data_IF_508883804071
#
_entry.id   IF_508883804071
#
_cell.length_a   1.000
_cell.length_b   1.000
_cell.length_c   1.000
_cell.angle_alpha   90.00
_cell.angle_beta   90.00
_cell.angle_gamma   90.00
#
_symmetry.space_group_name_H-M   'P 1'
#
loop_
_entity.id
_entity.type
_entity.pdbx_description
1 polymer ?
#
# COMPACT_ATOMS: atom_id res chain seq x y z
N UNK A 1 -2.33 -39.06 3.29
CA UNK A 1 -1.43 -39.16 3.93
C UNK A 1 -0.23 -37.80 3.42
N UNK A 2 -0.05 -36.72 3.94
CA UNK A 2 1.02 -35.78 2.99
C UNK A 2 2.31 -36.28 3.48
N UNK A 3 2.83 -36.50 2.17
CA UNK A 3 4.26 -37.55 1.72
C UNK A 3 5.41 -36.00 2.69
N UNK A 4 5.97 -36.63 3.55
CA UNK A 4 7.34 -35.04 3.51
C UNK A 4 8.56 -35.94 3.25
N UNK A 5 9.57 -35.13 3.00
CA UNK A 5 10.46 -35.07 2.72
C UNK A 5 11.88 -34.81 3.64
N UNK A 6 12.77 -35.44 4.47
CA UNK A 6 14.01 -35.32 5.68
C UNK A 6 14.66 -33.54 4.87
N UNK A 7 14.67 -32.77 5.15
CA UNK A 7 15.69 -31.91 4.87
C UNK A 7 17.01 -31.93 5.96
N UNK A 8 17.95 -32.34 5.84
CA UNK A 8 19.39 -32.73 6.83
C UNK A 8 19.48 -30.93 7.22
N UNK A 9 20.04 -30.61 8.58
CA UNK A 9 20.17 -30.04 9.15
C UNK A 9 21.83 -28.97 8.16
N UNK A 10 21.97 -27.76 8.31
CA UNK A 10 22.65 -27.09 7.47
C UNK A 10 23.32 -25.79 8.09
N UNK A 11 24.47 -25.48 7.86
CA UNK A 11 24.87 -23.83 8.57
C UNK A 11 24.07 -23.36 7.40
N UNK A 12 24.01 -22.25 7.54
CA UNK A 12 23.85 -20.63 6.89
C UNK A 12 24.40 -19.50 7.04
N UNK A 13 25.48 -19.26 6.07
CA UNK A 13 26.00 -18.50 5.59
C UNK A 13 25.46 -16.55 6.36
N UNK A 14 26.00 -16.14 7.43
CA UNK A 14 25.23 -14.76 7.54
C UNK A 14 26.70 -13.77 6.54
N UNK A 15 25.44 -13.22 5.40
CA UNK A 15 26.28 -12.42 4.88
C UNK A 15 25.93 -10.87 4.76
N UNK A 16 25.58 -10.86 6.04
CA UNK A 16 24.93 -9.31 6.25
C UNK A 16 24.65 -8.83 7.81
N UNK A 17 24.94 -7.78 7.77
CA UNK A 17 24.74 -7.16 9.50
C UNK A 17 24.77 -5.49 9.24
N UNK A 18 23.29 -5.93 10.41
CA UNK A 18 22.58 -3.81 10.15
C UNK A 18 22.08 -3.91 11.25
N UNK A 19 21.81 -2.25 11.65
CA UNK A 19 21.09 -1.83 12.73
C UNK A 19 19.75 -2.35 12.88
N UNK A 20 19.32 -1.90 11.64
CA UNK A 20 18.05 -2.05 11.15
C UNK A 20 17.72 -3.23 9.83
N UNK A 21 16.65 -4.50 9.72
CA UNK A 21 16.88 -5.36 8.53
C UNK A 21 15.58 -4.91 8.32
N UNK A 22 14.91 -4.38 7.23
CA UNK A 22 13.60 -4.35 6.81
C UNK A 22 13.31 -5.71 6.03
N UNK A 23 11.82 -5.86 5.82
CA UNK A 23 11.96 -7.19 4.71
C UNK A 23 10.57 -6.87 4.07
N UNK A 24 10.72 -6.62 2.65
CA UNK A 24 9.69 -6.33 1.83
C UNK A 24 9.55 -4.59 1.50
N UNK A 25 10.08 -4.26 0.23
CA UNK A 25 10.46 -3.39 -0.23
C UNK A 25 9.06 -2.30 -1.05
N UNK A 26 7.82 -2.87 -0.75
CA UNK A 26 6.82 -2.38 -0.73
C UNK A 26 6.76 -0.90 -0.22
N UNK A 27 5.76 -0.16 0.00
CA UNK A 27 5.65 1.39 0.24
C UNK A 27 5.76 1.64 1.40
N UNK A 28 5.34 1.04 2.41
CA UNK A 28 5.60 0.99 4.24
C UNK A 28 7.66 0.53 4.07
N UNK A 29 7.78 -0.34 3.54
CA UNK A 29 9.41 -1.00 3.87
C UNK A 29 10.46 -0.12 3.10
N UNK A 30 9.90 1.00 1.90
CA UNK A 30 10.83 2.25 1.61
C UNK A 30 10.75 3.11 2.64
N UNK A 31 9.61 3.59 3.51
CA UNK A 31 9.43 4.54 3.97
C UNK A 31 10.60 3.91 5.47
N UNK A 32 9.81 2.74 5.77
CA UNK A 32 10.65 2.35 7.10
C UNK A 32 12.48 2.63 6.98
N UNK A 33 12.71 1.91 6.07
CA UNK A 33 14.27 2.03 5.68
C UNK A 33 15.03 3.17 5.47
N UNK A 34 14.00 4.19 4.49
CA UNK A 34 14.70 5.55 4.29
C UNK A 34 14.79 6.50 5.63
N UNK A 35 13.69 6.18 6.46
CA UNK A 35 13.43 6.60 8.01
C UNK A 35 14.79 6.66 8.54
N UNK A 36 14.83 4.98 9.35
CA UNK A 36 15.66 4.78 9.74
C UNK A 36 17.22 5.13 9.40
N UNK A 37 17.69 4.96 7.95
CA UNK A 37 18.80 5.34 7.65
C UNK A 37 18.90 7.05 7.99
N UNK A 38 18.06 7.97 7.71
CA UNK A 38 17.76 9.36 7.79
C UNK A 38 18.19 9.88 9.49
N UNK A 39 17.63 8.55 10.36
CA UNK A 39 18.12 8.72 11.45
C UNK A 39 19.42 8.18 12.49
N UNK A 40 19.91 7.32 10.85
CA UNK A 40 21.71 7.22 11.27
C UNK A 40 21.86 5.59 11.71
N UNK A 41 20.67 5.12 11.26
CA UNK A 41 21.05 3.48 11.38
C UNK A 41 21.29 2.68 10.55
N UNK A 42 22.78 1.74 9.87
CA UNK A 42 22.41 1.15 9.07
C UNK A 42 22.08 0.15 8.65
N UNK A 43 21.32 0.14 7.29
CA UNK A 43 19.98 -0.44 6.83
C UNK A 43 19.93 -1.07 5.94
N UNK A 44 19.50 -2.61 5.96
CA UNK A 44 19.64 -3.28 4.83
C UNK A 44 18.00 -3.89 4.63
N UNK A 45 17.40 -3.23 3.48
CA UNK A 45 16.28 -4.08 2.69
C UNK A 45 16.13 -4.82 1.91
N UNK A 46 15.33 -5.79 2.57
CA UNK A 46 14.98 -6.80 1.14
C UNK A 46 13.88 -7.00 0.76
N UNK A 47 13.95 -7.33 -0.64
CA UNK A 47 12.78 -7.37 -1.31
C UNK A 47 13.04 -8.72 -2.66
N UNK A 48 11.96 -9.46 -2.84
CA UNK A 48 11.79 -10.69 -3.07
C UNK A 48 11.74 -10.07 -4.60
N UNK A 49 11.32 -9.51 -5.71
CA UNK A 49 11.05 -9.30 -6.97
C UNK A 49 12.47 -8.17 -7.37
N UNK A 50 12.64 -8.39 -8.62
CA UNK A 50 13.43 -7.63 -9.28
C UNK A 50 13.21 -5.71 -9.26
N UNK A 51 12.46 -5.54 -8.64
CA UNK A 51 12.47 -3.99 -8.24
C UNK A 51 11.16 -3.89 -6.74
N UNK A 52 11.29 -2.46 -6.39
CA UNK A 52 10.57 -2.18 -5.47
C UNK A 52 9.62 -1.35 -5.53
N UNK A 53 8.48 -0.69 -4.47
CA UNK A 53 7.46 -0.07 -4.84
C UNK A 53 6.14 -0.91 -4.45
N UNK A 54 6.10 -2.87 -4.03
CA UNK A 54 5.44 -2.94 -3.74
C UNK A 54 4.05 -3.32 -4.70
N UNK A 55 2.89 -3.27 -4.36
CA UNK A 55 1.71 -2.96 -5.04
C UNK A 55 1.93 -1.67 -5.09
N UNK A 56 2.02 -0.52 -4.91
CA UNK A 56 1.80 0.66 -5.86
C UNK A 56 2.66 0.56 -7.39
N UNK A 57 3.95 -0.24 -7.04
CA UNK A 57 4.74 -0.75 -8.60
C UNK A 57 4.14 -2.01 -9.31
N UNK A 58 4.57 -2.81 -8.59
CA UNK A 58 3.83 -4.21 -9.08
C UNK A 58 2.85 -4.11 -9.26
N UNK A 59 1.37 -3.95 -8.31
CA UNK A 59 0.22 -4.11 -8.64
C UNK A 59 -0.46 -3.10 -9.49
N UNK A 60 0.23 -2.31 -10.12
CA UNK A 60 -0.07 -1.19 -10.44
C UNK A 60 -1.12 -0.27 -9.69
N UNK A 61 -1.30 -0.01 -8.89
CA UNK A 61 -2.37 0.98 -7.91
C UNK A 61 -1.66 2.22 -8.43
N UNK A 62 -2.94 2.87 -9.11
CA UNK A 62 -2.84 4.42 -9.63
C UNK A 62 -2.93 5.10 -8.78
N UNK A 63 -3.39 5.41 -7.88
CA UNK A 63 -3.68 6.07 -6.80
C UNK A 63 -3.69 6.36 -5.56
N UNK A 64 -2.61 7.37 -5.25
CA UNK A 64 -2.38 7.19 -3.82
C UNK A 64 -3.54 8.59 -2.57
N UNK A 65 -4.40 7.51 -2.18
CA UNK A 65 -5.25 8.45 -1.53
C UNK A 65 -5.19 8.23 -0.67
N UNK A 66 -6.59 8.36 0.56
CA UNK A 66 -6.67 8.59 1.75
C UNK A 66 -5.26 9.25 2.67
N UNK A 67 -5.25 10.36 2.42
CA UNK A 67 -4.33 11.17 2.56
C UNK A 67 -4.66 12.17 3.21
N UNK A 68 -5.62 12.82 3.42
CA UNK A 68 -6.64 14.13 3.52
C UNK A 68 -7.86 13.99 4.68
N UNK A 69 -7.61 14.94 5.81
CA UNK A 69 -9.02 15.45 6.42
C UNK A 69 -9.36 16.69 5.93
N UNK A 70 -10.44 16.80 5.17
CA UNK A 70 -10.99 17.85 4.44
C UNK A 70 -10.21 18.60 3.71
N UNK A 71 -9.36 19.56 3.68
CA UNK A 71 -8.67 20.25 3.66
C UNK A 71 -7.26 20.06 4.14
N UNK A 72 -6.92 19.40 4.92
CA UNK A 72 -5.44 19.20 6.20
C UNK A 72 -5.34 17.76 5.07
N UNK A 73 -3.98 18.24 4.91
CA UNK A 73 -3.14 16.92 4.06
C UNK A 73 -2.59 16.38 5.45
N UNK A 74 -3.12 14.92 5.93
CA UNK A 74 -2.59 14.00 7.13
C UNK A 74 -1.60 12.97 7.01
N UNK A 75 -1.22 12.45 5.60
CA UNK A 75 -0.09 11.70 5.07
C UNK A 75 0.82 12.54 4.64
N UNK A 76 1.99 12.89 5.47
CA UNK A 76 3.13 14.12 4.79
C UNK A 76 4.93 12.76 4.50
N UNK A 77 5.87 13.76 5.34
CA UNK A 77 6.71 12.99 5.08
C UNK A 77 7.33 12.41 3.75
N UNK A 78 7.53 11.14 3.86
CA UNK A 78 8.59 10.36 2.63
C UNK A 78 6.81 10.45 1.36
N UNK A 79 5.71 10.23 1.82
CA UNK A 79 4.97 10.11 1.17
C UNK A 79 4.61 11.34 -0.01
N UNK A 80 5.11 12.47 0.78
CA UNK A 80 5.11 13.41 -0.16
C UNK A 80 6.07 14.09 -0.90
N UNK A 81 7.21 13.40 -0.24
CA UNK A 81 8.61 13.63 -0.87
C UNK A 81 8.61 12.60 -2.50
N UNK A 82 7.87 11.38 -2.31
CA UNK A 82 7.86 10.67 -3.03
C UNK A 82 6.83 11.22 -4.45
N UNK A 83 5.47 11.81 -3.77
CA UNK A 83 4.82 12.49 -4.64
C UNK A 83 5.38 13.74 -5.54
N UNK A 84 6.20 14.69 -4.82
CA UNK A 84 6.82 15.40 -5.15
C UNK A 84 7.96 15.09 -6.12
N UNK A 85 8.95 13.85 -6.64
CA UNK A 85 9.36 13.60 -7.33
C UNK A 85 9.12 13.48 -8.71
N UNK A 86 7.48 12.42 -8.45
CA UNK A 86 7.05 11.90 -9.06
C UNK A 86 6.52 13.26 -10.34
N UNK A 87 6.17 14.13 -9.78
CA UNK A 87 5.70 15.37 -10.50
C UNK A 87 7.21 16.20 -11.25
N UNK A 88 8.09 16.28 -10.87
CA UNK A 88 9.21 16.48 -11.81
C UNK A 88 9.07 15.80 -13.05
N UNK A 89 8.93 14.61 -13.11
CA UNK A 89 8.98 14.09 -14.42
C UNK A 89 7.79 14.33 -15.05
N UNK A 90 7.03 14.82 -14.69
CA UNK A 90 5.67 15.14 -15.60
C UNK A 90 4.47 13.56 -15.18
N UNK A 91 4.71 12.91 -14.46
CA UNK A 91 4.54 11.29 -14.51
C UNK A 91 3.12 10.86 -13.22
N UNK A 92 2.83 12.53 -12.22
CA UNK A 92 2.09 12.07 -11.22
C UNK A 92 1.35 13.59 -11.16
N UNK A 93 0.01 13.25 -11.56
CA UNK A 93 -0.80 14.34 -11.00
C UNK A 93 -2.04 14.33 -9.69
N UNK A 94 -2.06 15.34 -9.77
CA UNK A 94 -2.33 16.00 -8.35
C UNK A 94 -3.41 17.20 -8.66
N UNK A 95 -4.96 17.22 -8.02
CA UNK A 95 -5.44 18.76 -8.07
C UNK A 95 -4.76 19.75 -7.59
N UNK A 96 -5.45 20.70 -8.18
CA UNK A 96 -4.72 21.74 -7.86
C UNK A 96 -5.83 22.52 -6.35
N UNK A 97 -4.75 23.27 -5.63
CA UNK A 97 -5.43 23.64 -4.42
C UNK A 97 -6.88 24.47 -4.23
N UNK A 98 -7.12 25.59 -5.97
CA UNK A 98 -8.75 25.77 -6.10
C UNK A 98 -9.68 24.82 -6.32
N UNK A 99 -9.07 23.70 -6.98
CA UNK A 99 -9.99 22.05 -7.02
C UNK A 99 -10.68 21.97 -5.97
N UNK A 100 -9.97 22.18 -4.70
CA UNK A 100 -10.07 21.35 -3.15
C UNK A 100 -10.80 22.22 -2.35
N UNK A 101 -10.95 23.33 -2.54
CA UNK A 101 -11.64 24.85 -1.83
C UNK A 101 -13.26 23.92 -1.86
N UNK A 102 -13.51 24.32 -0.10
CA UNK A 102 -14.68 23.68 -0.24
C UNK A 102 -15.94 24.91 -0.93
N UNK A 103 -15.90 25.04 -1.63
CA UNK A 103 -16.72 25.91 -2.97
C UNK A 103 -16.55 25.47 -3.97
N UNK A 104 -15.47 24.99 -4.42
CA UNK A 104 -15.55 24.55 -5.85
C UNK A 104 -15.27 22.75 -6.06
N UNK A 105 -15.06 21.79 -4.59
CA UNK A 105 -14.01 20.51 -4.68
C UNK A 105 -15.73 19.61 -4.90
N UNK A 106 -16.75 20.19 -4.76
CA UNK A 106 -18.17 19.41 -5.37
C UNK A 106 -18.85 19.67 -6.22
N UNK A 107 -18.40 20.30 -7.09
CA UNK A 107 -19.27 20.78 -8.01
C UNK A 107 -19.02 19.83 -9.39
N UNK A 108 -19.99 20.58 -9.93
CA UNK A 108 -19.89 18.97 -11.65
C UNK A 108 -18.99 19.26 -12.68
N UNK A 109 -18.35 20.76 -12.59
CA UNK A 109 -17.40 20.78 -13.13
C UNK A 109 -15.49 20.51 -12.47
N UNK A 110 -15.62 20.71 -11.12
CA UNK A 110 -14.72 20.11 -10.47
C UNK A 110 -14.41 18.29 -11.00
N UNK A 111 -15.47 17.86 -10.75
CA UNK A 111 -16.01 16.19 -10.76
C UNK A 111 -15.91 15.91 -12.20
N UNK A 112 -16.31 16.42 -13.59
CA UNK A 112 -15.69 16.37 -14.88
C UNK A 112 -14.28 16.45 -15.31
N UNK A 113 -13.71 17.15 -14.53
CA UNK A 113 -12.60 17.39 -14.30
C UNK A 113 -11.39 16.45 -13.81
N UNK A 114 -11.73 16.04 -12.86
CA UNK A 114 -10.88 14.77 -11.81
C UNK A 114 -11.72 14.02 -11.81
N UNK A 115 -12.66 13.47 -11.87
CA UNK A 115 -13.33 12.04 -11.76
C UNK A 115 -12.61 10.92 -12.30
N UNK A 116 -12.37 10.84 -13.64
CA UNK A 116 -11.77 9.70 -14.60
C UNK A 116 -10.02 10.02 -13.94
N UNK A 117 -9.54 10.72 -13.58
CA UNK A 117 -8.13 10.91 -12.57
C UNK A 117 -8.72 9.72 -11.41
N UNK A 118 -9.25 9.56 -11.00
CA UNK A 118 -9.41 9.12 -9.22
C UNK A 118 -9.26 9.48 -7.97
N UNK A 119 -9.36 11.46 -8.67
CA UNK A 119 -8.79 11.96 -7.23
C UNK A 119 -10.13 12.82 -6.56
N UNK A 120 -10.54 11.33 -6.32
CA UNK A 120 -11.70 12.04 -5.17
C UNK A 120 -11.77 11.44 -3.57
N UNK A 121 -12.62 12.06 -3.07
CA UNK A 121 -13.45 11.13 -1.69
C UNK A 121 -14.04 10.19 -1.59
N UNK A 122 -13.94 9.15 -2.26
CA UNK A 122 -14.41 7.83 -1.95
C UNK A 122 -15.04 7.08 -0.98
N UNK A 123 -14.95 7.70 0.48
CA UNK A 123 -15.94 7.26 1.88
C UNK A 123 -16.78 8.33 1.55
N UNK A 124 -17.11 9.55 0.79
CA UNK A 124 -18.02 10.07 1.03
C UNK A 124 -19.09 9.95 0.21
N UNK A 125 -20.48 9.66 1.10
CA UNK A 125 -21.63 9.34 0.06
C UNK A 125 -22.34 10.16 -1.15
N UNK A 126 -22.15 11.53 -0.73
CA UNK A 126 -22.57 12.18 -1.64
C UNK A 126 -22.39 12.47 -3.36
N UNK A 127 -23.01 12.53 -4.12
CA UNK A 127 -22.53 12.73 -5.60
C UNK A 127 -22.59 14.10 -5.91
N UNK A 128 -21.90 14.85 -6.69
CA UNK A 128 -20.66 14.78 -7.02
C UNK A 128 -19.78 14.48 -5.78
N UNK A 129 -18.86 13.49 -5.58
CA UNK A 129 -17.79 12.99 -4.50
C UNK A 129 -17.04 14.28 -4.51
N UNK A 130 -16.28 14.92 -3.47
CA UNK A 130 -15.60 16.05 -3.10
C UNK A 130 -14.46 15.46 -3.57
N UNK A 131 -13.44 16.55 -4.22
CA UNK A 131 -11.84 16.17 -5.29
C UNK A 131 -11.68 16.75 -3.88
N UNK A 132 -10.35 15.59 -3.99
CA UNK A 132 -9.58 15.55 -2.08
C UNK A 132 -7.93 15.10 -2.80
N UNK A 133 -7.26 15.98 -2.05
CA UNK A 133 -5.78 15.58 -2.65
C UNK A 133 -5.65 14.51 -2.56
N UNK A 134 -4.90 13.90 -3.24
CA UNK A 134 -4.43 12.66 -3.57
C UNK A 134 -3.79 12.63 -5.02
N UNK A 135 -3.27 11.53 -5.28
CA UNK A 135 -2.19 11.57 -6.50
C UNK A 135 -2.72 10.33 -7.34
N UNK A 136 -2.56 10.62 -9.11
CA UNK A 136 -2.90 9.54 -9.94
C UNK A 136 -0.96 9.69 -10.67
N UNK A 137 -0.46 8.36 -10.44
CA UNK A 137 0.82 8.49 -10.83
C UNK A 137 1.11 7.27 -12.02
N UNK A 138 2.43 7.53 -12.02
CA UNK A 138 2.49 6.23 -13.11
C UNK A 138 3.74 5.21 -12.34
N UNK A 139 3.28 3.72 -13.11
CA UNK A 139 3.79 2.53 -11.80
C UNK A 139 5.84 2.69 -11.50
N UNK A 140 5.96 2.56 -13.04
CA UNK A 140 7.57 3.05 -13.43
C UNK A 140 7.87 4.79 -12.77
N UNK A 141 7.44 5.14 -12.67
CA UNK A 141 8.03 7.11 -11.82
C UNK A 141 7.61 6.20 -10.37
N UNK A 142 7.13 5.53 -9.75
CA UNK A 142 6.93 5.19 -8.30
C UNK A 142 8.16 4.19 -7.72
N UNK A 143 8.51 3.18 -9.09
CA UNK A 143 9.85 2.37 -8.82
C UNK A 143 10.97 3.36 -9.07
N UNK A 144 11.04 3.98 -9.70
CA UNK A 144 12.38 5.36 -9.74
C UNK A 144 12.50 6.08 -8.83
N UNK A 145 11.40 6.77 -8.33
CA UNK A 145 11.48 7.46 -7.17
C UNK A 145 11.89 6.53 -5.68
N UNK A 146 11.65 5.87 -5.79
CA UNK A 146 11.49 4.30 -4.79
C UNK A 146 13.13 4.21 -4.99
N UNK A 147 13.76 3.64 -6.01
CA UNK A 147 15.21 3.64 -5.87
C UNK A 147 16.09 5.02 -5.53
N UNK A 148 15.82 6.26 -6.26
CA UNK A 148 16.29 7.36 -5.68
C UNK A 148 16.24 7.98 -4.64
N UNK A 149 15.02 7.45 -4.20
CA UNK A 149 14.83 8.01 -2.26
C UNK A 149 15.89 6.98 -1.37
N UNK A 150 15.82 5.74 -1.60
CA UNK A 150 17.06 4.65 -1.12
C UNK A 150 18.07 5.06 -1.13
N UNK A 151 18.90 5.11 -2.44
CA UNK A 151 20.35 5.29 -2.94
C UNK A 151 20.50 6.84 -2.31
N UNK A 152 20.22 7.90 -1.91
CA UNK A 152 20.44 8.91 -1.28
C UNK A 152 20.23 8.94 0.10
N UNK A 153 19.53 8.13 0.96
CA UNK A 153 19.27 7.65 2.23
C UNK A 153 20.46 6.73 2.71
N UNK A 154 21.20 5.96 1.79
CA UNK A 154 21.99 5.14 1.29
C UNK A 154 21.92 3.73 2.40
N UNK A 155 20.65 3.29 2.27
CA UNK A 155 20.06 2.16 2.51
C UNK A 155 20.70 1.14 1.63
N UNK A 156 21.12 -0.48 2.23
CA UNK A 156 21.52 -0.94 1.40
C UNK A 156 20.46 -2.25 0.76
N UNK A 157 20.19 -1.78 -0.42
CA UNK A 157 18.95 -3.00 -1.19
C UNK A 157 19.18 -4.12 -1.29
N UNK A 158 18.51 -5.23 -1.45
CA UNK A 158 19.14 -6.37 -1.81
C UNK A 158 17.67 -7.03 -2.33
N UNK A 159 17.54 -6.50 -3.85
CA UNK A 159 16.53 -7.73 -4.92
C UNK A 159 16.31 -8.72 -5.06
N UNK A 160 15.83 -9.27 -5.37
CA UNK A 160 15.74 -11.27 -5.59
C UNK A 160 15.95 -11.65 -4.35
N UNK A 161 15.26 -11.48 -3.12
CA UNK A 161 15.84 -11.89 -1.91
C UNK A 161 14.21 -12.54 -1.26
N UNK A 162 14.05 -13.85 -1.45
CA UNK A 162 12.99 -14.15 -0.84
C UNK A 162 12.76 -14.87 0.28
N UNK A 163 12.05 -14.69 1.21
CA UNK A 163 11.90 -14.51 3.09
C UNK A 163 11.82 -15.55 3.01
N UNK A 164 12.68 -16.58 3.84
CA UNK A 164 12.12 -18.34 4.42
C UNK A 164 11.97 -18.31 5.37
N UNK A 165 12.68 -17.84 6.62
CA UNK A 165 11.97 -18.03 7.80
C UNK A 165 12.80 -16.92 8.82
N UNK A 166 12.37 -16.22 9.51
CA UNK A 166 13.04 -15.68 10.81
C UNK A 166 14.14 -16.30 11.44
N UNK A 167 14.70 -15.48 11.96
CA UNK A 167 16.11 -15.96 13.28
C UNK A 167 15.65 -15.56 14.93
N UNK A 168 15.19 -16.54 15.53
CA UNK A 168 14.34 -15.91 17.10
C UNK A 168 15.80 -16.31 17.92
N UNK A 169 15.96 -16.30 18.80
CA UNK A 169 16.68 -16.50 20.09
C UNK A 169 15.70 -16.19 21.30
N UNK A 170 15.17 -17.00 21.92
CA UNK A 170 14.18 -16.78 22.66
C UNK A 170 13.18 -15.98 22.52
N UNK A 171 12.66 -14.69 22.69
CA UNK A 171 11.53 -14.16 22.30
C UNK A 171 12.13 -12.92 21.43
N UNK A 172 13.51 -13.17 21.25
CA UNK A 172 13.72 -11.87 20.30
C UNK A 172 14.46 -12.10 18.99
N UNK A 173 13.78 -11.56 18.12
CA UNK A 173 14.24 -11.79 16.54
C UNK A 173 15.97 -11.07 16.68
N UNK A 174 16.29 -11.70 15.30
CA UNK A 174 17.95 -11.87 15.27
C UNK A 174 18.51 -11.35 13.68
N UNK A 175 17.65 -11.56 13.03
CA UNK A 175 17.68 -11.39 11.21
C UNK A 175 16.48 -12.48 10.47
N UNK A 176 16.71 -12.22 9.39
CA UNK A 176 16.04 -13.35 8.96
C UNK A 176 16.86 -14.45 7.73
N UNK A 177 16.62 -15.12 7.16
CA UNK A 177 17.03 -16.12 6.19
C UNK A 177 16.34 -15.86 5.07
N UNK A 178 17.11 -15.82 4.03
CA UNK A 178 16.24 -15.70 2.28
C UNK A 178 16.84 -16.89 1.69
N UNK A 179 15.73 -16.74 0.76
CA UNK A 179 16.66 -18.11 -0.23
C UNK A 179 17.03 -17.03 -1.65
N UNK A 180 18.25 -16.74 -2.25
CA UNK A 180 18.72 -16.66 -3.18
C UNK A 180 19.20 -17.67 -4.08
N UNK A 181 19.51 -16.55 -5.24
CA UNK A 181 20.04 -17.57 -6.60
C UNK A 181 21.12 -18.21 -6.07
N UNK A 182 22.13 -17.70 -4.95
CA UNK A 182 23.06 -18.50 -4.52
C UNK A 182 22.70 -19.73 -3.33
N UNK A 183 21.29 -19.49 -2.69
CA UNK A 183 21.35 -20.54 -2.03
C UNK A 183 20.63 -19.87 -0.69
N UNK A 184 20.62 -20.21 0.21
CA UNK A 184 20.08 -19.64 1.50
C UNK A 184 21.04 -18.76 2.56
N UNK A 185 20.71 -17.50 2.77
CA UNK A 185 21.54 -16.58 2.78
C UNK A 185 20.92 -15.90 4.65
N UNK A 186 21.88 -15.70 5.43
CA UNK A 186 21.07 -15.01 6.41
C UNK A 186 21.42 -13.53 6.64
N UNK A 187 20.92 -12.71 7.28
CA UNK A 187 20.94 -11.54 7.25
C UNK A 187 20.68 -10.94 8.66
N UNK A 188 21.72 -10.50 9.50
CA UNK A 188 21.34 -10.31 11.15
C UNK A 188 21.48 -8.87 11.49
N UNK A 189 20.09 -8.50 12.23
CA UNK A 189 20.22 -6.97 12.86
C UNK A 189 19.36 -7.01 14.26
N UNK A 190 19.93 -5.91 14.89
CA UNK A 190 19.30 -5.47 16.10
C UNK A 190 17.49 -5.54 15.91
N UNK A 191 17.42 -4.81 14.77
CA UNK A 191 15.72 -4.51 14.89
C UNK A 191 15.15 -4.94 13.58
N UNK A 192 14.26 -5.80 13.55
CA UNK A 192 13.69 -6.34 12.06
C UNK A 192 12.01 -5.62 11.94
N UNK A 193 11.96 -5.00 10.68
CA UNK A 193 10.63 -4.87 10.22
C UNK A 193 10.04 -5.53 9.55
N UNK A 194 9.04 -5.98 9.54
CA UNK A 194 8.10 -6.76 8.39
C UNK A 194 6.96 -5.96 7.98
N UNK A 195 7.69 -5.24 6.73
CA UNK A 195 6.81 -4.69 5.68
C UNK A 195 6.29 -5.54 4.22
N UNK A 196 6.38 -7.14 4.64
CA UNK A 196 6.15 -7.97 3.70
C UNK A 196 4.60 -7.56 3.27
N UNK A 197 3.81 -6.81 3.47
CA UNK A 197 2.02 -7.20 3.36
C UNK A 197 1.61 -8.53 4.00
N UNK A 198 1.74 -9.16 3.49
CA UNK A 198 1.48 -10.79 4.38
C UNK A 198 1.91 -11.40 5.79
N UNK A 199 2.73 -10.62 6.32
CA UNK A 199 2.97 -10.88 7.82
C UNK A 199 3.88 -11.75 8.14
N UNK A 200 5.03 -12.08 6.90
CA UNK A 200 5.40 -13.31 6.78
C UNK A 200 6.56 -13.17 7.62
N UNK A 201 7.01 -12.75 8.07
CA UNK A 201 8.48 -12.57 9.46
C UNK A 201 7.66 -12.80 10.41
N UNK A 202 6.68 -12.25 11.24
CA UNK A 202 6.00 -12.06 12.00
C UNK A 202 5.03 -13.39 12.55
N UNK A 203 4.64 -13.83 11.53
CA UNK A 203 4.34 -15.56 11.05
C UNK A 203 4.96 -16.29 11.63
N UNK A 204 6.13 -16.05 10.80
CA UNK A 204 7.33 -17.51 11.21
C UNK A 204 7.76 -16.88 12.39
N UNK A 205 8.11 -15.93 12.65
CA UNK A 205 8.87 -15.80 14.61
C UNK A 205 8.06 -16.10 15.44
N UNK A 206 6.73 -16.78 15.16
CA UNK A 206 5.50 -17.36 16.00
C UNK A 206 4.40 -16.63 16.61
N UNK A 207 4.40 -15.17 16.16
CA UNK A 207 3.07 -14.28 16.30
C UNK A 207 2.41 -14.61 15.92
N UNK A 208 1.23 -14.00 17.12
CA UNK A 208 -0.44 -14.39 16.88
C UNK A 208 -1.09 -13.87 15.78
N UNK A 209 -1.67 -13.83 14.62
CA UNK A 209 -2.53 -13.40 13.73
C UNK A 209 -3.56 -14.16 13.33
N UNK A 210 -4.56 -13.51 12.85
CA UNK A 210 -6.04 -13.91 12.07
C UNK A 210 -5.41 -14.18 10.79
N UNK A 211 -6.59 -15.07 10.05
CA UNK A 211 -6.17 -15.17 8.76
C UNK A 211 -7.41 -14.62 8.25
N UNK A 212 -7.26 -13.99 6.84
CA UNK A 212 -8.64 -12.92 6.14
C UNK A 212 -8.28 -13.27 4.70
N UNK A 213 -9.42 -13.13 4.10
CA UNK A 213 -9.43 -12.84 2.61
C UNK A 213 -10.34 -11.78 2.25
N UNK A 214 -9.78 -10.89 1.17
CA UNK A 214 -10.70 -10.15 0.34
C UNK A 214 -10.16 -10.43 -0.78
N UNK A 215 -10.27 -9.62 -1.77
CA UNK A 215 -10.34 -9.74 -3.35
C UNK A 215 -8.70 -9.85 -3.84
N UNK A 216 -8.84 -10.77 -4.80
CA UNK A 216 -7.53 -10.29 -5.87
C UNK A 216 -7.92 -9.57 -6.95
N UNK A 217 -6.93 -8.89 -7.60
CA UNK A 217 -7.06 -8.14 -8.57
C UNK A 217 -6.01 -8.01 -9.25
N UNK A 218 -6.60 -8.24 -10.65
CA UNK A 218 -5.81 -8.49 -11.77
C UNK A 218 -5.61 -7.27 -12.50
N UNK A 219 -4.98 -6.16 -12.50
CA UNK A 219 -4.97 -4.78 -13.28
C UNK A 219 -3.62 -4.40 -14.24
N UNK A 220 -4.44 -4.08 -15.38
CA UNK A 220 -3.64 -3.62 -16.71
C UNK A 220 -4.07 -2.47 -16.83
N UNK A 221 -3.47 -1.64 -17.96
CA UNK A 221 -3.11 -0.57 -18.80
C UNK A 221 -3.10 -0.45 -20.04
N UNK A 222 -4.42 0.12 -20.44
CA UNK A 222 -4.97 -0.26 -21.80
C UNK A 222 -4.29 1.31 -22.48
N UNK A 223 -3.40 1.28 -23.88
CA UNK A 223 -2.77 2.59 -24.95
C UNK A 223 -4.20 2.51 -25.93
N UNK A 224 -3.85 3.68 -26.88
CA UNK A 224 -4.94 3.93 -27.88
C UNK A 224 -6.54 4.08 -27.72
N UNK A 225 -6.77 4.49 -26.50
CA UNK A 225 -8.01 5.17 -25.79
C UNK A 225 -7.93 6.56 -26.19
N UNK A 226 -9.12 6.88 -26.95
CA UNK A 226 -9.61 8.11 -26.84
C UNK A 226 -10.44 8.59 -25.51
N UNK A 227 -9.60 9.37 -25.01
CA UNK A 227 -10.24 9.52 -23.61
C UNK A 227 -11.26 10.66 -23.65
N UNK A 228 -11.23 11.29 -24.04
CA UNK A 228 -12.16 12.20 -24.64
C UNK A 228 -13.54 12.11 -25.48
N UNK A 229 -13.17 11.24 -25.96
CA UNK A 229 -14.71 10.71 -26.49
C UNK A 229 -15.19 9.54 -25.47
N UNK A 230 -14.40 9.42 -25.30
CA UNK A 230 -14.84 8.26 -23.66
C UNK A 230 -15.97 8.71 -22.66
N UNK A 231 -15.14 9.73 -22.31
CA UNK A 231 -15.93 10.75 -21.57
C UNK A 231 -17.06 11.69 -21.95
N UNK A 232 -16.90 11.92 -23.40
CA UNK A 232 -18.17 12.57 -23.25
C UNK A 232 -19.18 11.66 -23.44
N UNK A 233 -19.18 10.40 -24.34
CA UNK A 233 -20.22 8.66 -24.28
C UNK A 233 -20.74 8.98 -22.66
N UNK A 234 -20.03 8.92 -21.95
CA UNK A 234 -20.73 8.71 -20.82
C UNK A 234 -21.50 9.50 -19.77
N UNK A 235 -20.87 10.98 -20.73
CA UNK A 235 -21.79 12.57 -20.41
C UNK A 235 -22.91 12.57 -20.82
N UNK A 236 -23.01 12.17 -22.41
CA UNK A 236 -23.90 12.63 -23.17
C UNK A 236 -25.12 11.62 -23.54
N UNK A 237 -24.65 10.59 -23.12
CA UNK A 237 -25.94 9.06 -23.49
C UNK A 237 -25.31 8.24 -22.12
N UNK A 238 -25.39 8.39 -20.89
CA UNK A 238 -25.17 7.81 -19.38
C UNK A 238 -25.95 6.64 -19.52
N UNK A 239 -27.19 6.60 -19.98
CA UNK A 239 -28.16 4.91 -20.10
C UNK A 239 -27.60 4.28 -21.21
N UNK A 240 -27.07 4.18 -22.23
CA UNK A 240 -26.58 3.77 -23.16
C UNK A 240 -25.00 3.23 -22.22
N UNK A 241 -24.17 3.92 -21.66
CA UNK A 241 -22.78 3.74 -21.21
C UNK A 241 -23.15 2.88 -19.27
N UNK A 242 -24.32 3.03 -18.80
CA UNK A 242 -24.74 1.79 -17.77
C UNK A 242 -25.37 0.49 -18.64
N UNK A 243 -25.75 0.63 -19.67
CA UNK A 243 -26.34 -0.73 -20.22
C UNK A 243 -24.69 -1.78 -20.40
N UNK A 244 -23.59 -0.53 -21.13
CA UNK A 244 -22.75 -1.64 -21.22
C UNK A 244 -21.51 -1.42 -20.79
N UNK A 245 -21.45 -0.68 -19.42
CA UNK A 245 -20.98 -0.82 -17.97
C UNK A 245 -21.05 -2.41 -17.41
N UNK A 246 -23.11 -2.56 -17.48
CA UNK A 246 -23.20 -3.66 -16.67
C UNK A 246 -22.91 -4.95 -17.87
N UNK A 247 -22.48 -5.05 -19.28
CA UNK A 247 -22.23 -6.18 -19.81
C UNK A 247 -20.94 -6.50 -19.51
N UNK A 248 -19.86 -4.83 -19.68
CA UNK A 248 -18.73 -5.18 -19.26
C UNK A 248 -18.75 -5.79 -17.70
N UNK A 249 -19.72 -5.14 -16.95
CA UNK A 249 -18.85 -6.16 -15.59
C UNK A 249 -19.20 -7.46 -15.47
N UNK A 250 -20.30 -7.86 -16.09
CA UNK A 250 -20.49 -9.54 -16.91
C UNK A 250 -19.41 -9.99 -17.19
N UNK A 251 -18.68 -9.56 -18.36
CA UNK A 251 -17.84 -10.45 -18.75
C UNK A 251 -16.18 -10.40 -17.92
N UNK A 252 -16.37 -9.27 -16.70
CA UNK A 252 -15.10 -9.79 -16.04
C UNK A 252 -15.77 -10.02 -14.62
N UNK A 253 -16.86 -10.84 -14.44
CA UNK A 253 -16.93 -11.93 -13.23
C UNK A 253 -17.82 -11.40 -12.34
N UNK A 254 -18.78 -9.97 -13.02
CA UNK A 254 -19.76 -9.49 -11.71
C UNK A 254 -18.86 -9.35 -10.63
N UNK A 255 -17.80 -8.49 -9.98
CA UNK A 255 -17.85 -7.95 -8.56
C UNK A 255 -17.65 -6.68 -8.85
N UNK A 256 -17.11 -5.79 -9.67
CA UNK A 256 -17.10 -4.17 -9.71
C UNK A 256 -17.53 -3.85 -11.40
N UNK A 257 -17.50 -2.36 -11.30
CA UNK A 257 -18.08 -1.91 -12.87
C UNK A 257 -16.51 -2.02 -13.83
N UNK A 258 -16.87 -1.72 -15.01
CA UNK A 258 -15.46 -1.39 -16.00
C UNK A 258 -15.36 0.34 -15.69
N UNK A 259 -14.57 -0.29 -14.48
CA UNK A 259 -13.84 1.18 -13.99
C UNK A 259 -12.32 1.31 -14.53
N UNK A 260 -12.52 2.43 -15.05
CA UNK A 260 -11.16 2.87 -16.21
C UNK A 260 -10.71 4.26 -15.37
N UNK A 261 -9.26 4.93 -15.06
CA UNK A 261 -9.16 6.12 -14.90
C UNK A 261 -7.71 6.03 -15.81
N UNK A 262 -7.78 7.59 -16.19
CA UNK A 262 -6.94 8.23 -16.99
C UNK A 262 -5.07 7.98 -15.96
N UNK A 263 -4.20 7.95 -16.57
CA UNK A 263 -2.69 8.16 -16.31
C UNK A 263 -2.22 8.59 -16.61
N UNK A 264 -0.69 9.26 -15.75
CA UNK A 264 -0.04 10.56 -16.39
C UNK A 264 0.33 10.44 -17.79
N UNK A 265 -0.04 9.09 -18.69
CA UNK A 265 0.38 8.89 -20.19
C UNK A 265 -0.87 8.92 -20.81
N UNK A 266 -0.63 10.30 -21.77
CA UNK A 266 -1.65 10.64 -23.05
C UNK A 266 -2.40 9.09 -23.77
N UNK A 267 -3.59 9.13 -23.53
CA UNK A 267 -4.16 7.94 -24.38
C UNK A 267 -3.92 6.80 -23.62
N UNK A 268 -3.47 6.18 -22.74
CA UNK A 268 -3.36 5.38 -21.80
C UNK A 268 -3.95 5.73 -20.67
N UNK A 269 -4.81 4.61 -20.19
CA UNK A 269 -5.86 4.75 -19.45
C UNK A 269 -5.30 2.90 -18.54
N UNK A 270 -5.56 3.05 -17.03
CA UNK A 270 -5.70 1.95 -15.76
C UNK A 270 -6.93 1.22 -15.65
N UNK A 271 -7.23 -0.01 -15.55
CA UNK A 271 -7.86 -0.24 -14.99
C UNK A 271 -7.93 -1.35 -13.66
N UNK A 272 -8.83 -0.74 -13.14
CA UNK A 272 -8.86 -1.66 -11.71
C UNK A 272 -9.87 -2.72 -11.66
N UNK A 273 -9.24 -3.98 -12.53
CA UNK A 273 -10.45 -5.22 -12.61
C UNK A 273 -9.56 -6.22 -13.33
N UNK A 274 -9.80 -7.93 -13.43
CA UNK A 274 -11.42 -7.84 -12.65
C UNK A 274 -11.07 -8.17 -11.25
N UNK A 275 -12.10 -7.66 -10.27
CA UNK A 275 -12.07 -8.58 -9.10
C UNK A 275 -12.28 -10.11 -8.77
N UNK A 276 -11.24 -10.82 -8.15
CA UNK A 276 -11.96 -12.21 -8.18
C UNK A 276 -11.91 -12.34 -6.46
N UNK A 277 -12.65 -12.18 -5.77
CA UNK A 277 -13.44 -12.76 -4.32
C UNK A 277 -13.56 -14.40 -4.24
N UNK A 278 -13.11 -14.87 -3.05
CA UNK A 278 -13.17 -16.09 -2.53
C UNK A 278 -11.35 -17.03 -3.02
N UNK A 279 -10.58 -15.96 -3.88
CA UNK A 279 -9.24 -16.67 -3.63
C UNK A 279 -8.59 -16.16 -2.73
N UNK A 280 -7.65 -17.08 -2.12
CA UNK A 280 -6.54 -16.66 -1.10
C UNK A 280 -5.23 -16.16 -1.63
N UNK A 281 -4.99 -14.96 -1.07
CA UNK A 281 -3.49 -14.13 -1.31
C UNK A 281 -2.40 -15.29 -0.81
N UNK A 282 -2.64 -16.72 0.03
CA UNK A 282 -1.49 -16.98 0.60
C UNK A 282 -1.10 -18.62 -0.05
N UNK A 283 -1.98 -18.59 -1.22
CA UNK A 283 -2.14 -20.12 -2.06
C UNK A 283 -1.97 -19.76 -2.77
N UNK A 284 -0.29 -20.73 -3.47
CA UNK A 284 -0.03 -20.38 -4.88
C UNK A 284 -1.35 -21.26 -5.57
N UNK A 285 -1.73 -22.05 -5.32
CA UNK A 285 -2.78 -22.39 -6.35
C UNK A 285 -3.93 -21.43 -6.89
N UNK A 286 -4.05 -20.41 -6.08
CA UNK A 286 -5.36 -19.44 -5.97
C UNK A 286 -5.01 -18.25 -6.52
N UNK A 287 -3.43 -18.23 -6.24
CA UNK A 287 -2.60 -17.22 -7.10
C UNK A 287 -2.08 -17.09 -8.49
N UNK A 288 -1.96 -18.29 -8.94
CA UNK A 288 -1.52 -18.67 -10.28
C UNK A 288 -3.19 -18.67 -10.89
N UNK A 289 -3.88 -18.78 -10.49
CA UNK A 289 -5.41 -19.24 -10.87
C UNK A 289 -5.98 -17.68 -11.24
N UNK A 290 -5.42 -16.91 -10.31
CA UNK A 290 -5.94 -15.30 -10.17
C UNK A 290 -5.09 -14.76 -11.72
N UNK A 291 -3.96 -15.06 -11.72
CA UNK A 291 -2.70 -14.24 -13.11
C UNK A 291 -3.59 -15.09 -14.16
N UNK A 292 -4.06 -16.58 -14.38
CA UNK A 292 -4.63 -16.97 -15.34
C UNK A 292 -5.92 -16.37 -15.92
N UNK A 293 -6.72 -16.75 -14.86
CA UNK A 293 -7.86 -16.22 -15.08
C UNK A 293 -8.24 -14.66 -15.54
N UNK A 294 -7.28 -14.05 -14.63
CA UNK A 294 -7.41 -12.71 -14.66
C UNK A 294 -7.21 -11.97 -15.95
N UNK A 295 -5.55 -12.35 -16.90
CA UNK A 295 -5.89 -11.92 -17.63
C UNK A 295 -6.99 -12.06 -18.99
N UNK A 296 -6.94 -13.87 -18.75
CA UNK A 296 -8.45 -13.85 -20.18
C UNK A 296 -9.59 -13.42 -19.83
N UNK A 297 -9.74 -12.87 -18.66
CA UNK A 297 -11.33 -11.82 -18.41
C UNK A 297 -11.01 -10.61 -19.05
N UNK A 298 -9.53 -9.97 -18.52
CA UNK A 298 -9.40 -8.32 -19.84
C UNK A 298 -8.84 -8.84 -20.89
N UNK A 299 -8.79 -10.09 -22.07
CA UNK A 299 -8.52 -10.21 -23.21
C UNK A 299 -10.29 -10.12 -24.04
N UNK A 300 -11.30 -10.93 -23.09
CA UNK A 300 -12.81 -10.80 -23.33
C UNK A 300 -13.27 -9.18 -23.17
N UNK A 301 -12.75 -8.64 -22.41
CA UNK A 301 -13.09 -7.14 -21.91
C UNK A 301 -12.51 -6.14 -22.75
N UNK A 302 -11.43 -6.69 -23.64
CA UNK A 302 -10.62 -5.47 -24.66
C UNK A 302 -11.56 -5.80 -25.82
N UNK A 303 -11.76 -6.97 -26.15
CA UNK A 303 -12.73 -7.24 -27.79
C UNK A 303 -14.04 -6.57 -27.81
N UNK A 304 -14.74 -7.04 -26.35
CA UNK A 304 -15.70 -5.74 -26.12
C UNK A 304 -15.78 -4.55 -25.82
N UNK A 305 -14.87 -3.96 -25.91
CA UNK A 305 -14.77 -2.49 -25.53
C UNK A 305 -14.36 -2.25 -27.17
N UNK A 306 -13.62 -2.61 -27.14
CA UNK A 306 -13.24 -2.35 -29.08
C UNK A 306 -14.37 -1.80 -29.90
N UNK A 307 -15.18 -3.16 -29.57
CA UNK A 307 -16.71 -3.09 -30.46
C UNK A 307 -17.47 -2.41 -30.21
N UNK A 308 -17.72 -2.15 -28.47
CA UNK A 308 -19.22 -1.73 -28.58
C UNK A 308 -18.74 -0.21 -27.32
N UNK A 309 -17.68 0.23 -26.99
CA UNK A 309 -17.61 1.08 -26.27
C UNK A 309 -16.94 2.56 -27.13
N UNK A 310 -17.34 3.55 -27.08
CA UNK A 310 -17.03 4.81 -28.00
C UNK A 310 -15.47 5.20 -27.11
N UNK A 311 -14.66 5.54 -28.24
CA UNK A 311 -13.17 5.68 -27.67
C UNK A 311 -12.22 4.64 -27.11
N UNK A 312 -12.90 3.57 -27.38
CA UNK A 312 -11.86 2.45 -26.82
C UNK A 312 -11.35 1.50 -28.29
N UNK A 313 -12.42 1.86 -29.74
CA UNK A 313 -11.88 1.09 -30.93
C UNK A 313 -10.38 0.71 -31.13
N UNK A 314 -9.48 1.68 -31.01
CA UNK A 314 -8.07 1.35 -31.01
C UNK A 314 -7.39 0.88 -29.81
N UNK A 315 -8.35 0.89 -28.88
CA UNK A 315 -7.35 0.50 -27.33
C UNK A 315 -6.64 -1.17 -27.63
N UNK A 316 -5.16 -1.27 -27.17
CA UNK A 316 -4.42 -2.49 -26.99
C UNK A 316 -4.02 -2.75 -25.10
N UNK A 317 -3.91 -3.75 -24.90
CA UNK A 317 -3.34 -3.87 -23.79
C UNK A 317 -1.85 -3.44 -23.37
N UNK A 318 -1.47 -2.45 -22.97
CA UNK A 318 -0.16 -1.83 -22.91
C UNK A 318 0.56 -3.20 -21.70
N UNK A 319 0.27 -3.33 -20.59
CA UNK A 319 0.86 -4.00 -19.96
C UNK A 319 -0.14 -4.97 -18.83
N UNK A 320 0.05 -5.91 -18.23
CA UNK A 320 -0.69 -6.59 -16.98
C UNK A 320 0.62 -5.95 -15.95
N UNK A 321 -0.04 -6.02 -14.37
CA UNK A 321 0.55 -5.85 -13.48
C UNK A 321 1.15 -7.34 -13.30
N UNK A 322 2.82 -6.74 -12.93
CA UNK A 322 3.61 -8.22 -12.67
C UNK A 322 3.02 -8.94 -11.47
N UNK A 323 2.45 -8.12 -10.43
CA UNK A 323 1.91 -9.00 -9.51
C UNK A 323 0.53 -8.44 -9.26
N UNK A 324 0.09 -9.94 -8.83
CA UNK A 324 -1.86 -10.08 -8.51
C UNK A 324 -1.72 -9.30 -7.26
N UNK A 325 -2.50 -7.82 -7.45
CA UNK A 325 -3.15 -7.41 -6.23
C UNK A 325 -3.73 -8.07 -4.96
N UNK A 326 -3.26 -8.54 -3.75
CA UNK A 326 -2.99 -8.95 -3.09
C UNK A 326 -4.00 -7.91 -2.04
N UNK A 327 -5.22 -7.55 -1.13
CA UNK A 327 -5.41 -6.59 -0.35
C UNK A 327 -5.37 -7.24 0.72
N UNK A 328 -5.75 -8.58 1.26
CA UNK A 328 -6.05 -8.33 2.60
C UNK A 328 -5.45 -10.57 3.10
N UNK A 329 -4.43 -10.71 4.01
CA UNK A 329 -4.10 -11.45 4.22
C UNK A 329 -4.23 -12.94 5.51
N UNK A 330 -2.60 -12.13 6.33
CA UNK A 330 -2.94 -12.47 7.86
C UNK A 330 -2.48 -10.97 8.17
N UNK A 331 -3.28 -10.46 9.66
CA UNK A 331 -3.30 -9.85 10.39
C UNK A 331 -2.45 -10.04 11.65
N UNK A 332 -1.58 -8.79 11.93
CA UNK A 332 -1.44 -8.99 13.16
C UNK A 332 -2.47 -9.03 14.52
N UNK A 333 -1.98 -9.53 15.82
CA UNK A 333 -2.66 -9.91 17.17
C UNK A 333 -1.71 -8.88 18.01
N UNK A 334 -1.77 -7.81 17.32
CA UNK A 334 -0.37 -7.13 17.88
C UNK A 334 -1.34 -6.78 19.62
N UNK A 335 0.16 -5.38 20.24
CA UNK A 335 -0.83 -5.22 21.82
C UNK A 335 -1.95 -4.49 21.56
N UNK A 336 -2.27 -3.79 20.53
CA UNK A 336 -3.89 -3.67 20.03
C UNK A 336 -4.14 -3.90 18.97
N UNK A 337 -5.57 -4.42 18.74
CA UNK A 337 -5.91 -4.81 17.75
C UNK A 337 -6.96 -3.65 17.50
N UNK A 338 -6.91 -2.60 16.21
CA UNK A 338 -7.49 -1.84 15.88
C UNK A 338 -8.83 -2.08 14.99
N UNK A 339 -10.06 -1.40 15.49
CA UNK A 339 -11.52 -2.00 15.17
C UNK A 339 -12.10 -1.10 14.10
N UNK A 340 -13.12 -1.47 13.68
CA UNK A 340 -13.52 -1.17 12.67
C UNK A 340 -14.34 0.58 13.62
N UNK A 341 -15.07 0.10 14.49
CA UNK A 341 -15.42 1.78 15.26
C UNK A 341 -14.00 2.36 15.89
N UNK A 342 -12.68 2.07 16.26
CA UNK A 342 -11.97 3.17 16.36
C UNK A 342 -11.70 3.89 15.10
N UNK A 343 -11.70 3.04 13.97
CA UNK A 343 -11.49 3.99 12.47
C UNK A 343 -13.29 4.92 12.15
N UNK A 344 -14.02 4.29 12.50
CA UNK A 344 -15.41 5.32 12.39
C UNK A 344 -15.84 6.64 13.18
N UNK A 345 -14.97 6.39 14.74
CA UNK A 345 -15.21 7.30 15.36
C UNK A 345 -14.66 8.02 15.76
N UNK A 346 -13.15 7.63 14.61
CA UNK A 346 -11.84 8.38 14.72
C UNK A 346 -11.22 8.33 16.14
N UNK A 347 -10.94 7.39 16.82
CA UNK A 347 -10.14 7.51 17.86
C UNK A 347 -8.97 7.88 18.29
N UNK A 348 -8.63 8.51 18.98
CA UNK A 348 -7.47 9.08 19.16
C UNK A 348 -6.69 8.19 20.11
N UNK A 349 -5.66 8.09 20.04
CA UNK A 349 -4.68 7.48 21.21
C UNK A 349 -3.28 8.25 21.83
N UNK A 350 -3.40 7.63 22.95
CA UNK A 350 -1.69 8.49 23.67
C UNK A 350 -0.60 8.38 22.95
N UNK A 351 -0.67 6.93 22.44
CA UNK A 351 0.49 6.10 21.07
C UNK A 351 0.70 6.34 20.40
N UNK A 352 -0.20 7.53 19.63
CA UNK A 352 -0.47 7.52 18.16
C UNK A 352 0.82 7.80 17.24
N UNK A 353 0.84 7.31 16.67
CA UNK A 353 2.63 7.58 15.47
C UNK A 353 2.56 8.12 14.19
N UNK A 354 1.17 7.90 14.03
CA UNK A 354 0.97 7.99 12.53
C UNK A 354 -0.76 7.96 12.34
N UNK A 355 -0.99 8.43 10.96
CA UNK A 355 -2.40 8.87 10.58
C UNK A 355 -2.49 8.31 9.21
N UNK A 356 -3.88 7.97 8.76
CA UNK A 356 -4.25 8.33 7.58
C UNK A 356 -5.30 9.39 7.36
N UNK A 357 -6.30 9.49 6.48
CA UNK A 357 -7.07 10.12 5.89
C UNK A 357 -7.62 11.13 7.62
N UNK A 358 -8.64 10.34 8.20
CA UNK A 358 -9.24 10.69 9.51
C UNK A 358 -9.25 9.50 10.82
N UNK A 359 -8.27 8.50 10.52
CA UNK A 359 -7.85 7.49 11.55
C UNK A 359 -6.67 7.75 12.02
N UNK A 360 -6.14 7.13 13.41
CA UNK A 360 -5.30 7.08 14.04
C UNK A 360 -4.18 5.81 14.43
N UNK A 361 -2.94 5.36 14.35
CA UNK A 361 -2.79 4.50 13.91
C UNK A 361 -1.78 4.47 15.47
N UNK A 362 -2.27 3.77 16.66
CA UNK A 362 -1.18 3.51 17.47
C UNK A 362 -0.52 2.99 17.39
N UNK A 363 0.77 2.80 18.30
CA UNK A 363 2.41 2.33 17.75
C UNK A 363 1.92 0.96 18.55
N UNK A 364 1.48 1.13 19.62
CA UNK A 364 1.10 -0.58 20.04
C UNK A 364 0.57 -1.94 19.07
N UNK A 365 -0.26 -1.16 18.17
CA UNK A 365 -0.81 -1.72 16.65
C UNK A 365 0.43 -2.23 15.66
N UNK A 366 1.80 -1.84 16.08
CA UNK A 366 2.72 -2.59 15.09
C UNK A 366 3.48 -3.49 15.72
N UNK A 367 3.02 -4.18 17.04
CA UNK A 367 4.33 -4.37 17.96
C UNK A 367 3.37 -5.82 18.23
N UNK A 368 4.17 -7.57 17.98
CA UNK A 368 3.28 -8.71 17.89
C UNK A 368 3.48 -8.61 19.70
N UNK A 369 2.72 -8.97 20.24
CA UNK A 369 3.02 -9.68 21.41
C UNK A 369 4.04 -10.61 22.37
N UNK A 370 4.66 -11.86 21.24
CA UNK A 370 5.18 -12.62 21.22
C UNK A 370 6.83 -12.68 21.11
N UNK A 371 6.69 -11.84 20.37
CA UNK A 371 8.26 -11.26 19.68
C UNK A 371 8.72 -10.11 20.03
N UNK A 372 9.75 -9.94 20.94
CA UNK A 372 11.08 -8.60 21.00
C UNK A 372 11.64 -8.30 19.60
N UNK A 373 11.56 -6.80 19.66
CA UNK A 373 12.79 -6.49 18.26
C UNK A 373 12.25 -6.47 17.29
N UNK A 374 11.09 -6.60 16.95
CA UNK A 374 10.09 -7.02 15.76
C UNK A 374 9.00 -5.69 15.66
N UNK A 375 8.98 -5.02 14.53
CA UNK A 375 7.66 -4.02 14.36
C UNK A 375 7.08 -4.56 13.04
N UNK A 376 5.94 -4.42 13.14
CA UNK A 376 4.69 -4.46 11.68
C UNK A 376 4.38 -3.58 11.42
N UNK A 377 4.82 -3.09 10.04
CA UNK A 377 3.94 -1.95 9.50
C UNK A 377 3.67 -2.03 8.15
N UNK A 378 2.39 -1.50 7.59
CA UNK A 378 2.17 -1.67 6.29
C UNK A 378 0.50 -2.24 6.66
N UNK A 379 -0.49 -2.90 5.34
CA UNK A 379 -1.54 -3.34 5.11
C UNK A 379 -1.66 -4.79 6.16
N UNK A 380 -0.95 -5.35 6.88
CA UNK A 380 -0.52 -6.42 7.65
C UNK A 380 -0.61 -6.24 8.92
N UNK A 381 -0.61 -4.99 9.73
CA UNK A 381 -0.55 -4.40 11.08
C UNK A 381 -1.92 -4.69 11.94
N UNK A 382 -1.74 -4.85 13.19
CA UNK A 382 -2.85 -5.48 14.09
C UNK A 382 -4.02 -4.48 13.75
N UNK A 383 -5.51 -4.87 13.00
CA UNK A 383 -6.27 -4.61 13.03
C UNK A 383 -7.47 -5.75 12.61
N UNK A 384 -8.64 -5.14 13.05
CA UNK A 384 -9.24 -6.21 12.51
C UNK A 384 -9.95 -6.13 10.62
N UNK A 385 -10.07 -7.57 10.26
CA UNK A 385 -10.81 -7.70 8.70
C UNK A 385 -11.50 -6.37 8.29
N UNK A 386 -12.37 -5.59 9.11
CA UNK A 386 -12.95 -4.98 8.41
C UNK A 386 -12.50 -3.48 8.63
N UNK A 387 -12.07 -3.40 10.04
CA UNK A 387 -11.02 -2.08 9.43
C UNK A 387 -9.41 -1.61 8.45
N UNK A 388 -9.22 -2.73 8.57
CA UNK A 388 -8.15 -3.23 7.66
C UNK A 388 -8.54 -2.57 6.32
N UNK A 389 -9.74 -3.31 6.32
CA UNK A 389 -10.24 -2.85 4.66
C UNK A 389 -10.26 -1.29 4.47
N UNK A 390 -10.54 -0.07 5.59
CA UNK A 390 -10.25 1.08 5.29
C UNK A 390 -9.40 1.77 5.77
N UNK A 391 -8.47 1.16 6.19
CA UNK A 391 -6.57 1.53 6.85
C UNK A 391 -5.59 0.82 5.87
N UNK A 392 -5.54 0.41 5.16
CA UNK A 392 -4.43 -0.23 4.38
C UNK A 392 -3.67 0.50 2.87
N UNK A 393 -4.44 1.85 2.53
CA UNK A 393 -4.00 2.67 1.19
C UNK A 393 -2.84 2.36 1.36
N UNK A 394 -2.06 3.08 0.34
CA UNK A 394 -0.52 3.38 0.12
C UNK A 394 -0.24 4.11 1.42
N UNK A 395 -0.49 5.35 1.25
CA UNK A 395 -0.20 6.60 2.13
C UNK A 395 0.20 6.14 3.36
N UNK A 396 -1.38 5.51 4.25
CA UNK A 396 -1.13 5.40 5.18
C UNK A 396 0.10 4.08 6.31
N UNK A 397 -0.31 3.28 4.91
CA UNK A 397 1.29 2.11 4.86
C UNK A 397 2.61 3.26 4.87
N UNK A 398 2.73 4.21 4.12
CA UNK A 398 4.05 4.48 3.91
C UNK A 398 4.38 5.50 5.36
N UNK A 399 3.02 6.01 6.00
CA UNK A 399 3.24 6.63 7.20
C UNK A 399 3.68 5.81 8.03
N UNK A 400 2.73 4.57 8.36
CA UNK A 400 3.37 3.62 9.58
C UNK A 400 4.41 3.39 9.32
N UNK A 401 5.08 2.40 8.09
CA UNK A 401 6.89 2.49 7.55
C UNK A 401 7.58 3.31 8.27
N UNK A 402 7.35 4.79 8.32
CA UNK A 402 8.31 5.38 8.80
C UNK A 402 8.52 6.13 9.83
N UNK A 403 6.98 5.46 10.63
CA UNK A 403 7.04 5.26 12.07
C UNK A 403 8.08 4.63 12.71
N UNK A 404 7.82 3.30 12.28
CA UNK A 404 8.36 2.46 12.20
C UNK A 404 10.03 2.53 12.12
N UNK A 405 10.30 3.15 11.10
CA UNK A 405 11.59 3.60 11.15
C UNK A 405 12.39 4.42 12.30
N UNK A 406 12.02 5.15 12.48
CA UNK A 406 11.93 6.00 13.51
C UNK A 406 12.09 5.57 15.13
N UNK A 407 10.91 5.18 15.35
CA UNK A 407 10.87 3.90 16.43
C UNK A 407 12.10 2.97 16.22
N UNK A 408 12.36 2.34 15.56
CA UNK A 408 13.56 1.56 15.82
C UNK A 408 15.11 2.10 16.54
N UNK A 409 14.98 3.31 15.64
CA UNK A 409 16.06 4.11 15.66
C UNK A 409 16.14 4.80 17.34
N UNK A 410 15.32 5.31 17.99
CA UNK A 410 14.88 5.88 19.11
C UNK A 410 14.95 4.35 20.07
N UNK A 411 14.66 3.28 19.73
CA UNK A 411 14.88 2.58 20.65
C UNK A 411 16.41 1.90 20.67
N UNK A 412 17.11 1.73 19.87
CA UNK A 412 18.72 1.06 19.21
C UNK A 412 19.28 2.75 19.87
N UNK A 413 18.91 4.03 20.07
CA UNK A 413 19.53 4.87 20.79
C UNK A 413 19.61 5.07 22.36
N UNK A 414 18.38 4.71 22.88
CA UNK A 414 18.10 4.07 24.26
C UNK A 414 18.43 3.48 24.42
N UNK A 415 19.04 1.93 23.98
CA UNK A 415 19.46 1.04 24.45
C UNK A 415 18.52 -0.26 25.08
N UNK A 416 17.28 0.11 24.26
CA UNK A 416 16.13 -0.24 24.66
C UNK A 416 15.09 -1.01 23.73
N UNK A 417 14.62 -2.42 24.00
CA UNK A 417 13.20 -2.92 23.20
C UNK A 417 12.37 -2.28 22.39
N UNK A 418 12.37 -2.50 20.91
CA UNK A 418 11.22 -1.56 20.29
C UNK A 418 9.47 -1.31 21.28
N UNK A 419 9.60 -2.13 21.83
CA UNK A 419 8.23 -1.97 22.91
C UNK A 419 8.59 -0.61 23.75
N UNK A 420 9.49 -0.66 24.20
CA UNK A 420 9.46 0.50 25.05
C UNK A 420 10.15 1.89 24.74
N UNK A 421 10.05 2.09 23.55
CA UNK A 421 10.59 2.84 22.33
C UNK A 421 9.81 4.41 23.12
N UNK A 422 10.23 5.06 23.51
CA UNK A 422 9.70 6.65 23.69
C UNK A 422 9.06 7.02 22.79
N UNK A 423 7.85 6.77 23.15
CA UNK A 423 6.63 7.77 21.81
C UNK A 423 6.57 9.17 21.83
N UNK A 424 7.29 9.97 23.03
CA UNK A 424 7.31 11.21 22.98
C UNK A 424 8.64 11.36 21.93
N UNK A 425 9.68 10.85 21.96
CA UNK A 425 10.52 11.06 20.78
C UNK A 425 10.60 10.59 19.64
N UNK A 426 9.62 9.53 19.69
CA UNK A 426 9.08 8.97 17.86
C UNK A 426 8.42 10.20 17.61
N UNK A 427 7.25 10.60 18.14
CA UNK A 427 5.99 11.51 17.53
C UNK A 427 7.31 13.29 16.86
N UNK A 428 8.57 13.21 17.97
CA UNK A 428 8.77 14.48 17.58
C UNK A 428 10.05 14.25 16.47
N UNK A 429 10.62 13.02 16.63
CA UNK A 429 11.03 12.86 15.18
C UNK A 429 10.27 12.74 13.81
N UNK A 430 9.85 12.03 14.12
CA UNK A 430 8.74 12.39 12.83
C UNK A 430 8.14 13.44 12.05
N UNK A 431 8.17 14.45 13.19
CA UNK A 431 8.09 16.65 12.98
C UNK A 431 9.08 16.98 12.47
N UNK A 432 9.75 16.25 12.78
CA UNK A 432 11.52 16.93 12.83
C UNK A 432 11.90 16.60 11.15
N UNK A 433 10.98 15.66 10.83
CA UNK A 433 11.92 14.98 9.08
C UNK A 433 10.31 15.57 8.17
N UNK A 434 9.37 16.12 8.76
CA UNK A 434 8.12 16.57 7.64
C UNK A 434 7.28 15.37 7.98
N UNK A 435 6.87 14.47 8.47
CA UNK A 435 5.92 13.60 8.63
C UNK A 435 4.87 14.22 9.59
N UNK A 436 3.21 13.40 9.65
CA UNK A 436 2.74 13.87 10.91
C UNK A 436 2.42 12.71 11.83
N UNK A 437 2.94 12.74 13.29
CA UNK A 437 2.62 11.40 13.50
C UNK A 437 0.95 11.19 14.40
N UNK A 438 0.21 12.09 13.71
CA UNK A 438 -1.25 11.77 14.26
C UNK A 438 -1.42 12.64 15.94
N UNK A 439 -0.18 12.67 16.89
CA UNK A 439 -0.57 12.87 18.04
C UNK A 439 -1.63 14.19 18.68
N UNK A 440 -1.84 14.85 17.78
CA UNK A 440 -3.00 15.46 18.16
C UNK A 440 -4.16 15.52 17.21
N UNK A 441 -5.72 15.30 17.53
CA UNK A 441 -6.71 15.11 16.70
C UNK A 441 -6.67 16.89 15.90
N UNK A 442 -6.94 16.45 14.46
CA UNK A 442 -7.38 17.40 13.47
C UNK A 442 -8.47 18.15 14.21
N UNK A 443 -7.91 19.71 13.87
CA UNK A 443 -8.66 20.67 14.52
C UNK A 443 -10.17 21.09 13.44
N UNK A 444 -9.88 20.09 12.22
CA UNK A 444 -11.26 20.05 10.99
C UNK A 444 -11.91 18.46 11.40
N UNK A 445 -11.46 17.93 12.05
CA UNK A 445 -12.42 16.57 12.35
C UNK A 445 -13.77 16.72 12.61
N UNK A 446 -14.39 16.09 11.56
CA UNK A 446 -15.71 16.10 11.51
C UNK A 446 -16.02 14.89 12.30
N UNK A 447 -16.40 14.84 13.57
CA UNK A 447 -17.04 13.84 13.96
C UNK A 447 -17.94 13.04 13.20
N UNK A 448 -18.11 11.63 12.33
CA UNK A 448 -19.48 11.28 11.76
C UNK A 448 -19.55 10.61 13.57
N UNK A 449 -20.98 11.24 13.71
CA UNK A 449 -22.00 10.35 14.96
C UNK A 449 -21.87 9.23 14.20
N UNK A 450 -21.71 8.36 15.29
CA UNK A 450 -21.77 7.11 15.07
C UNK A 450 -23.34 6.99 14.14
N UNK A 451 -24.00 6.85 13.27
CA UNK A 451 -25.43 6.31 12.71
C UNK A 451 -25.84 5.34 13.28
N UNK A 452 -27.18 5.07 14.28
CA UNK A 452 -27.38 4.34 15.15
C UNK A 452 -28.07 3.05 14.22
#
# INVERSE_FOLDING_TARGET
MIETIHQPARDIKVVDRSDVVVVGGGPAGISAAVSAARNGASVTLLERYPYVGGLAAGGMVLVLDDMINELEITVRGICMEMIERMKLWGLCVTPTDRDRLIEFRDTPEAWQRWARWGLFDFHTPSMPHPICFSAAFDPDAFKRASYDILALAGVKLRTHSWFSSAIVEGKTIRGVICQTKAGMEAILGDVVIDTTGDLDVAASAGASHVESNFILTTVSRWGGVDTDAAERFEREDPEAFKLLDHEAKRLIGGCWSFWWLKTPLPGVVWLNCPHMPKLSGLKVEDLTQAELEGRARIARLLDFAREEMPGFENAYVVDFAPQTGVRQTRLLEGDYVVTKDDVMTRKHFADTVCRGRDYYTPYRAMLPKEIDQLIVAGRHYSATPQAQKSSREIPPCMAMGEAAGVAAVVALNAGTTVRKADIKAIQKQMRAQGADPGDAPSENATYLEAAE
#
